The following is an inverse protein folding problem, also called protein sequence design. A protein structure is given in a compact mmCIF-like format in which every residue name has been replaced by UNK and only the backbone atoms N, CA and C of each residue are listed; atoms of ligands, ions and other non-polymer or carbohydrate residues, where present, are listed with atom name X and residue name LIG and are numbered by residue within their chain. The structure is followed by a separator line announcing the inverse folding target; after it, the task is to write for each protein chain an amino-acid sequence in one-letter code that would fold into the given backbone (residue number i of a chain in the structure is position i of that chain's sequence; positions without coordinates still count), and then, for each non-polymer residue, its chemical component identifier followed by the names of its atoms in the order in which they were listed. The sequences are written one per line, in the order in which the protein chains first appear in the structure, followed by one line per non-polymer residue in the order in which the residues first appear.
data_IF_823378204764
#
_entry.id   IF_823378204764
#
_cell.length_a   1.000
_cell.length_b   1.000
_cell.length_c   1.000
_cell.angle_alpha   90.00
_cell.angle_beta   90.00
_cell.angle_gamma   90.00
#
_symmetry.space_group_name_H-M   'P 1'
#
loop_
_entity.id
_entity.type
_entity.pdbx_description
1 polymer ?
#
# COMPACT_ATOMS: atom_id res chain seq x y z
N UNK A 1 -49.00 40.83 25.12
CA UNK A 1 -48.58 40.61 26.50
C UNK A 1 -48.97 39.59 27.21
N UNK A 2 -50.41 39.75 27.30
CA UNK A 2 -50.90 38.87 28.46
C UNK A 2 -50.63 37.08 27.68
N UNK A 3 -50.39 36.39 26.77
CA UNK A 3 -49.89 35.28 26.62
C UNK A 3 -48.58 34.68 26.50
N UNK A 4 -47.67 35.46 26.35
CA UNK A 4 -46.33 35.27 26.54
C UNK A 4 -46.23 35.19 27.98
N UNK A 5 -47.18 35.70 29.09
CA UNK A 5 -46.97 35.68 30.11
C UNK A 5 -47.55 33.93 30.61
N UNK A 6 -48.62 34.25 30.21
CA UNK A 6 -49.29 32.80 30.43
C UNK A 6 -48.61 31.51 30.49
N UNK A 7 -47.65 31.64 28.77
CA UNK A 7 -46.36 30.62 28.49
C UNK A 7 -45.47 30.11 29.51
N UNK A 8 -44.84 31.55 30.19
CA UNK A 8 -43.92 31.69 31.22
C UNK A 8 -44.20 30.88 32.22
N UNK A 9 -45.61 31.18 33.02
CA UNK A 9 -46.07 30.62 33.66
C UNK A 9 -46.15 29.30 33.93
N UNK A 10 -47.04 28.57 32.39
CA UNK A 10 -47.17 27.11 32.44
C UNK A 10 -45.74 26.25 32.52
N UNK A 11 -44.71 27.29 31.60
CA UNK A 11 -43.63 26.34 31.60
C UNK A 11 -43.16 26.18 32.98
N UNK A 12 -42.80 27.41 34.25
CA UNK A 12 -42.88 27.32 35.33
C UNK A 12 -43.09 26.23 35.89
N UNK A 13 -44.45 26.09 36.28
CA UNK A 13 -45.47 25.06 36.95
C UNK A 13 -44.74 23.61 36.14
N UNK A 14 -44.32 23.15 35.71
CA UNK A 14 -44.34 21.84 35.01
C UNK A 14 -42.62 21.97 34.43
N UNK A 15 -41.87 22.63 35.34
CA UNK A 15 -40.31 22.77 35.55
C UNK A 15 -39.56 21.40 34.77
N UNK A 16 -39.96 20.66 35.58
CA UNK A 16 -38.96 18.99 35.29
C UNK A 16 -39.46 18.51 33.71
N UNK A 17 -40.86 18.53 32.87
CA UNK A 17 -41.03 18.02 32.16
C UNK A 17 -40.31 19.23 31.30
N UNK A 18 -39.89 20.72 31.20
CA UNK A 18 -39.67 21.74 30.42
C UNK A 18 -38.66 21.01 30.21
N UNK A 19 -37.73 20.79 31.46
CA UNK A 19 -36.09 20.67 30.99
C UNK A 19 -36.01 19.57 30.75
N UNK A 20 -36.36 18.70 30.43
CA UNK A 20 -36.69 17.49 30.27
C UNK A 20 -36.58 17.19 28.41
N UNK A 21 -37.65 18.20 28.14
CA UNK A 21 -38.16 18.08 26.55
C UNK A 21 -36.94 19.24 25.74
N UNK A 22 -36.65 20.30 26.31
CA UNK A 22 -35.16 21.53 26.19
C UNK A 22 -34.13 20.00 26.01
N UNK A 23 -33.69 19.73 27.16
CA UNK A 23 -32.46 18.58 27.03
C UNK A 23 -32.24 17.63 26.07
N UNK A 24 -33.31 16.64 25.67
CA UNK A 24 -34.00 16.14 24.62
C UNK A 24 -33.80 16.64 23.23
N UNK A 25 -34.64 17.95 23.43
CA UNK A 25 -34.33 18.52 21.98
C UNK A 25 -32.96 19.34 21.27
N UNK A 26 -32.21 19.82 22.64
CA UNK A 26 -31.24 19.89 21.90
C UNK A 26 -30.29 18.96 22.29
N UNK A 27 -30.27 17.98 22.19
CA UNK A 27 -29.40 16.76 22.25
C UNK A 27 -29.45 15.92 21.01
N UNK A 28 -30.79 15.77 20.52
CA UNK A 28 -31.28 15.76 19.30
C UNK A 28 -30.97 16.72 18.36
N UNK A 29 -30.56 17.77 18.14
CA UNK A 29 -30.45 19.30 17.49
C UNK A 29 -28.14 18.54 17.28
N UNK A 30 -28.02 18.63 18.84
CA UNK A 30 -26.36 18.03 18.63
C UNK A 30 -25.91 17.10 17.80
N UNK A 31 -26.77 16.29 17.65
CA UNK A 31 -26.01 14.41 17.40
C UNK A 31 -26.37 15.21 15.54
N UNK A 32 -27.60 15.78 15.31
CA UNK A 32 -27.79 16.41 13.76
C UNK A 32 -26.52 17.14 13.35
N UNK A 33 -26.24 18.05 14.28
CA UNK A 33 -25.00 18.71 13.83
C UNK A 33 -23.41 18.14 13.43
N UNK A 34 -23.29 17.20 14.67
CA UNK A 34 -22.27 16.28 14.74
C UNK A 34 -22.49 15.51 13.56
N UNK A 35 -23.44 14.82 13.11
CA UNK A 35 -23.32 13.64 11.81
C UNK A 35 -23.30 14.61 11.09
N UNK A 36 -24.23 15.89 10.50
CA UNK A 36 -23.37 16.72 9.29
C UNK A 36 -22.01 16.86 9.21
N UNK A 37 -21.61 17.09 10.23
CA UNK A 37 -20.30 17.85 10.03
C UNK A 37 -19.27 16.34 10.24
N UNK A 38 -19.16 15.61 10.21
CA UNK A 38 -18.61 13.98 10.13
C UNK A 38 -18.62 13.49 8.88
N UNK A 39 -20.03 14.18 8.38
CA UNK A 39 -20.75 13.70 6.58
C UNK A 39 -19.15 14.39 5.92
N UNK A 40 -19.31 15.85 5.92
CA UNK A 40 -18.34 16.97 5.18
C UNK A 40 -17.10 16.62 5.46
N UNK A 41 -16.69 16.12 7.16
CA UNK A 41 -15.06 15.84 7.10
C UNK A 41 -14.75 14.89 6.17
N UNK A 42 -15.30 13.25 6.56
CA UNK A 42 -14.94 12.04 5.82
C UNK A 42 -14.96 12.81 3.90
N UNK A 43 -15.98 13.46 3.82
CA UNK A 43 -16.03 13.46 2.27
C UNK A 43 -15.10 14.52 2.01
N UNK A 44 -14.61 15.47 2.21
CA UNK A 44 -13.56 16.30 2.25
C UNK A 44 -12.10 15.29 2.35
N UNK A 45 -12.02 15.03 3.01
CA UNK A 45 -10.38 13.74 3.04
C UNK A 45 -10.96 13.09 2.25
N UNK A 46 -11.13 12.36 1.66
CA UNK A 46 -11.95 11.01 0.37
C UNK A 46 -11.68 11.86 -0.84
N UNK A 47 -11.93 13.39 -0.86
CA UNK A 47 -11.90 13.70 -2.55
C UNK A 47 -10.59 14.56 -2.03
N UNK A 48 -9.78 14.79 -1.16
CA UNK A 48 -8.63 15.20 -1.30
C UNK A 48 -7.37 14.35 -1.52
N UNK A 49 -7.67 12.82 -0.98
CA UNK A 49 -6.74 11.41 -1.18
C UNK A 49 -7.07 10.56 -2.46
N UNK A 50 -8.02 11.48 -3.00
CA UNK A 50 -8.28 11.22 -4.25
C UNK A 50 -8.32 12.02 -5.78
N UNK A 51 -7.79 13.16 -5.19
CA UNK A 51 -7.52 14.04 -6.13
C UNK A 51 -6.77 14.47 -7.04
N UNK A 52 -7.52 14.27 -8.89
CA UNK A 52 -6.79 14.29 -9.57
C UNK A 52 -5.91 12.86 -9.82
N UNK A 53 -6.51 11.86 -9.55
CA UNK A 53 -6.17 10.55 -9.50
C UNK A 53 -7.48 10.08 -10.63
N UNK A 54 -7.19 9.71 -12.09
CA UNK A 54 -8.38 9.54 -12.47
C UNK A 54 -8.88 7.96 -13.12
N UNK A 55 -7.39 7.24 -12.74
CA UNK A 55 -7.91 5.42 -13.01
C UNK A 55 -6.21 4.53 -11.95
N UNK A 56 -6.58 3.79 -11.24
CA UNK A 56 -5.82 3.25 -10.62
C UNK A 56 -5.61 1.71 -11.28
N UNK A 57 -4.06 1.42 -11.42
CA UNK A 57 -4.09 0.09 -12.57
C UNK A 57 -2.96 -0.75 -11.27
N UNK A 58 -3.74 -1.75 -10.94
CA UNK A 58 -2.89 -3.04 -10.17
C UNK A 58 -3.31 -4.33 -10.38
N UNK A 59 -2.88 -5.19 -9.82
CA UNK A 59 -2.97 -6.73 -10.36
C UNK A 59 -4.54 -7.44 -10.00
N UNK A 60 -4.99 -8.00 -11.28
CA UNK A 60 -6.15 -8.91 -10.86
C UNK A 60 -6.98 -8.88 -9.76
N UNK A 61 -8.14 -8.53 -9.36
CA UNK A 61 -9.12 -8.58 -8.13
C UNK A 61 -9.85 -8.07 -7.92
N UNK A 62 -10.38 -7.29 -7.04
CA UNK A 62 -11.51 -6.54 -6.69
C UNK A 62 -10.82 -4.67 -7.54
N UNK A 63 -11.63 -4.22 -7.60
CA UNK A 63 -11.31 -2.76 -7.83
C UNK A 63 -11.45 -1.85 -6.65
N UNK A 64 -12.25 -2.34 -6.08
CA UNK A 64 -12.46 -1.54 -4.56
C UNK A 64 -11.29 -1.38 -3.72
N UNK A 65 -10.90 -2.74 -3.61
CA UNK A 65 -9.34 -2.90 -2.85
C UNK A 65 -8.60 -2.61 -3.34
N UNK A 66 -8.27 -2.48 -4.23
CA UNK A 66 -6.98 -1.69 -5.57
C UNK A 66 -7.16 -0.03 -5.11
N UNK A 67 -8.32 0.59 -5.41
CA UNK A 67 -8.35 1.64 -4.53
C UNK A 67 -8.28 1.70 -3.74
N UNK A 68 -8.55 1.15 -2.51
CA UNK A 68 -8.25 1.04 -1.00
C UNK A 68 -6.97 0.79 -0.20
N UNK A 69 -6.37 0.31 -1.17
CA UNK A 69 -4.72 -0.01 -0.87
C UNK A 69 -3.87 0.86 -1.77
N UNK A 70 -3.88 0.98 -2.98
CA UNK A 70 -3.34 2.41 -3.41
C UNK A 70 -3.38 4.03 -3.24
N UNK A 71 -4.81 4.36 -3.02
CA UNK A 71 -5.01 5.75 -3.04
C UNK A 71 -5.07 6.10 -1.60
N UNK A 72 -5.64 5.71 -0.73
CA UNK A 72 -6.48 5.58 0.88
C UNK A 72 -4.89 4.58 1.42
N UNK A 73 -4.25 3.82 1.35
CA UNK A 73 -3.30 2.89 2.09
C UNK A 73 -4.00 2.49 3.16
N UNK A 74 -5.03 2.09 3.03
CA UNK A 74 -6.11 1.48 4.45
C UNK A 74 -5.80 -0.12 4.05
N UNK A 75 -5.77 -0.71 3.35
CA UNK A 75 -6.35 -2.05 2.44
C UNK A 75 -4.66 -2.82 2.23
N UNK A 76 -4.76 -4.08 2.34
CA UNK A 76 -4.32 -5.00 1.53
C UNK A 76 -3.94 -4.38 0.14
N UNK A 77 -2.57 -4.50 -0.66
CA UNK A 77 -3.57 -4.81 -2.63
C UNK A 77 -3.42 -6.15 -2.54
N UNK A 78 -4.08 -6.05 -4.09
CA UNK A 78 -4.48 -7.92 -5.11
C UNK A 78 -3.78 -8.35 -5.23
N UNK A 79 -2.42 -7.64 -4.80
CA UNK A 79 -1.23 -8.28 -5.47
C UNK A 79 -0.16 -7.66 -6.25
N UNK A 80 1.17 -8.14 -6.87
CA UNK A 80 1.98 -6.77 -7.82
C UNK A 80 1.82 -6.81 -9.05
N UNK A 81 2.51 -6.12 -9.87
CA UNK A 81 2.17 -5.91 -11.42
C UNK A 81 3.75 -5.70 -11.72
N UNK A 82 4.46 -6.28 -12.72
CA UNK A 82 5.50 -6.25 -13.54
C UNK A 82 5.64 -4.58 -13.92
N UNK A 83 7.34 -4.51 -12.84
CA UNK A 83 7.40 -3.00 -13.44
C UNK A 83 7.59 -2.26 -14.87
N UNK A 84 7.81 -3.36 -15.64
CA UNK A 84 7.74 -3.34 -17.72
C UNK A 84 6.16 -2.26 -17.35
N UNK A 85 5.05 -2.86 -16.88
CA UNK A 85 3.33 -2.25 -16.97
C UNK A 85 3.45 -0.66 -16.77
N UNK A 86 4.91 -0.42 -15.83
CA UNK A 86 5.29 1.27 -15.78
C UNK A 86 5.13 1.90 -17.74
N UNK A 87 6.20 1.50 -18.42
CA UNK A 87 6.61 1.84 -19.39
C UNK A 87 5.25 1.96 -20.53
N UNK A 88 4.77 0.76 -20.72
CA UNK A 88 3.18 0.05 -21.58
C UNK A 88 2.55 0.92 -21.20
N UNK A 89 2.54 1.29 -20.18
CA UNK A 89 0.82 2.37 -20.02
C UNK A 89 1.47 3.75 -20.39
N UNK A 90 2.47 4.05 -19.94
CA UNK A 90 3.65 5.42 -19.99
C UNK A 90 3.29 6.28 -21.04
N UNK A 91 3.31 5.16 -22.55
CA UNK A 91 3.47 5.33 -23.55
C UNK A 91 2.14 5.22 -24.74
N UNK A 92 1.11 4.97 -23.40
CA UNK A 92 0.08 5.06 -24.22
C UNK A 92 -0.75 6.61 -24.52
N UNK A 93 -1.20 7.02 -25.41
CA UNK A 93 -1.38 8.66 -26.01
C UNK A 93 -2.28 9.22 -25.00
N UNK A 94 -3.19 8.51 -24.17
CA UNK A 94 -4.54 8.69 -23.94
C UNK A 94 -3.74 8.93 -22.11
N UNK A 95 -3.08 8.88 -21.44
CA UNK A 95 -2.33 8.93 -20.62
C UNK A 95 -1.62 10.50 -20.12
N UNK A 96 -1.73 11.25 -19.41
CA UNK A 96 -0.95 12.50 -18.85
C UNK A 96 0.23 12.23 -18.24
N UNK A 97 -0.01 11.52 -17.28
CA UNK A 97 1.15 10.90 -15.85
C UNK A 97 0.81 9.70 -15.68
N UNK A 98 1.64 8.88 -15.30
CA UNK A 98 1.98 7.36 -14.28
C UNK A 98 2.62 7.79 -13.46
N UNK A 99 2.30 7.57 -12.27
CA UNK A 99 2.95 7.43 -10.92
C UNK A 99 2.89 5.92 -10.08
N UNK A 100 4.00 5.12 -9.81
CA UNK A 100 3.84 4.09 -9.33
C UNK A 100 4.41 4.41 -7.81
N UNK A 101 3.32 3.27 -7.41
CA UNK A 101 3.47 2.99 -5.98
C UNK A 101 3.93 1.54 -5.60
N UNK A 102 4.99 1.41 -4.92
CA UNK A 102 5.58 -0.01 -4.40
C UNK A 102 5.24 0.26 -2.64
N UNK A 103 4.35 -0.79 -2.48
CA UNK A 103 3.50 -0.95 -0.66
C UNK A 103 5.00 -1.55 -0.45
N UNK A 104 5.81 -0.54 0.11
CA UNK A 104 6.51 -1.45 1.58
C UNK A 104 6.18 -2.01 3.24
N UNK A 105 6.87 -2.11 3.42
CA UNK A 105 6.50 -2.13 5.38
C UNK A 105 5.69 -1.24 5.89
N UNK A 106 5.12 -1.68 7.29
CA UNK A 106 4.76 -1.10 7.88
C UNK A 106 5.56 -0.09 9.35
N UNK A 107 5.97 1.31 9.56
CA UNK A 107 6.36 1.88 10.71
C UNK A 107 5.23 2.05 11.58
N UNK A 108 4.94 1.58 12.76
CA UNK A 108 3.95 2.08 14.38
C UNK A 108 2.72 2.31 13.03
N UNK A 109 2.27 1.70 12.92
CA UNK A 109 0.78 2.40 11.83
C UNK A 109 0.93 3.59 10.81
N UNK A 110 1.72 3.61 10.02
CA UNK A 110 2.42 4.54 8.63
C UNK A 110 3.26 3.38 8.04
N UNK A 111 2.52 3.50 7.03
CA UNK A 111 2.64 2.72 5.63
C UNK A 111 3.97 3.40 5.18
N UNK A 112 5.07 3.03 4.87
CA UNK A 112 6.41 3.05 3.74
C UNK A 112 5.63 2.12 2.39
N UNK A 113 6.23 4.06 1.64
CA UNK A 113 5.88 3.80 0.43
C UNK A 113 6.80 4.18 -0.71
N UNK A 114 7.18 2.98 -1.69
CA UNK A 114 8.43 3.44 -2.53
C UNK A 114 7.69 4.45 -3.67
N UNK A 115 7.91 5.64 -4.20
CA UNK A 115 7.34 6.18 -5.55
C UNK A 115 8.18 7.12 -6.35
N UNK A 116 7.91 8.04 -6.76
CA UNK A 116 8.34 9.00 -7.60
C UNK A 116 8.43 10.10 -7.19
N UNK A 117 9.25 10.79 -6.94
CA UNK A 117 9.57 12.62 -6.94
C UNK A 117 7.26 13.32 -7.52
N UNK A 118 7.45 12.73 -8.33
CA UNK A 118 5.90 13.42 -9.27
C UNK A 118 4.42 13.25 -7.93
N UNK A 119 4.95 11.98 -7.21
CA UNK A 119 3.74 11.67 -6.02
C UNK A 119 3.78 13.07 -5.65
N UNK A 120 4.68 13.65 -4.76
CA UNK A 120 4.70 14.91 -3.95
C UNK A 120 4.02 16.43 -4.61
N UNK A 121 4.66 16.05 -5.93
CA UNK A 121 4.17 17.49 -7.18
C UNK A 121 2.67 17.16 -7.13
N UNK A 122 2.49 16.02 -7.48
CA UNK A 122 0.55 15.66 -7.64
C UNK A 122 -0.08 16.62 -6.59
N UNK A 123 0.26 16.25 -5.40
CA UNK A 123 -0.51 16.68 -4.28
C UNK A 123 -0.39 17.97 -3.22
N UNK A 124 1.01 18.79 -4.63
CA UNK A 124 1.70 19.98 -3.92
C UNK A 124 2.78 19.97 -2.87
N UNK A 125 3.03 18.74 -2.01
CA UNK A 125 3.56 18.91 -1.19
C UNK A 125 4.46 19.50 -1.17
N UNK A 126 4.77 19.90 0.49
CA UNK A 126 6.30 21.01 0.17
C UNK A 126 6.75 20.84 1.63
N UNK A 127 8.01 20.56 1.82
CA UNK A 127 9.10 20.36 3.17
C UNK A 127 8.67 21.42 4.31
N UNK A 128 8.75 20.73 5.85
CA UNK A 128 8.94 21.71 6.50
C UNK A 128 9.80 21.95 6.84
N UNK A 129 10.83 20.52 7.04
CA UNK A 129 12.28 19.96 7.68
C UNK A 129 12.69 19.37 6.98
N UNK A 130 14.23 19.28 6.52
CA UNK A 130 15.04 18.69 5.96
C UNK A 130 14.82 18.41 4.02
N UNK A 131 15.29 17.74 3.68
CA UNK A 131 14.88 17.05 1.80
C UNK A 131 14.83 16.32 1.60
N UNK A 132 14.16 16.74 0.49
CA UNK A 132 13.29 15.45 -0.11
C UNK A 132 14.72 13.95 -0.36
N UNK A 133 14.43 12.87 -0.22
CA UNK A 133 15.40 11.67 -0.88
C UNK A 133 16.14 11.56 -1.55
N UNK A 134 17.57 11.48 -1.73
CA UNK A 134 18.41 11.37 -2.98
C UNK A 134 19.30 10.29 -3.09
N UNK A 135 19.16 9.29 -2.17
CA UNK A 135 19.87 7.98 -1.98
C UNK A 135 18.41 7.34 -1.71
N UNK A 136 18.73 5.89 -1.53
CA UNK A 136 18.17 4.49 -1.24
C UNK A 136 18.10 4.70 0.29
N UNK A 137 17.14 4.11 1.07
CA UNK A 137 16.49 4.36 2.03
C UNK A 137 16.38 5.49 2.69
N UNK A 138 16.48 6.17 2.29
CA UNK A 138 15.79 7.79 2.66
C UNK A 138 14.66 7.65 2.74
N UNK A 139 13.91 8.42 3.58
CA UNK A 139 12.66 8.33 4.02
C UNK A 139 11.99 10.12 4.26
N UNK A 140 10.81 10.55 3.86
CA UNK A 140 10.47 11.26 3.54
C UNK A 140 9.00 11.43 4.81
N UNK A 141 8.79 11.82 5.87
CA UNK A 141 7.35 11.47 6.84
C UNK A 141 6.91 12.49 6.37
N UNK A 142 5.48 11.68 6.21
CA UNK A 142 4.29 13.13 6.17
C UNK A 142 3.90 13.79 7.64
N UNK A 143 3.56 14.75 7.41
CA UNK A 143 3.21 16.02 8.49
C UNK A 143 2.46 15.57 10.06
N UNK A 144 1.50 13.80 9.81
CA UNK A 144 1.33 13.59 11.00
C UNK A 144 1.91 12.36 11.48
N UNK A 145 2.78 11.85 11.23
CA UNK A 145 4.20 10.99 11.18
C UNK A 145 4.74 11.22 12.57
N UNK A 146 4.74 10.82 13.84
CA UNK A 146 5.58 11.11 15.09
C UNK A 146 6.65 10.42 15.10
N UNK A 147 7.81 11.29 13.92
CA UNK A 147 9.26 10.87 14.20
C UNK A 147 9.96 12.16 13.56
N UNK A 148 11.21 11.89 14.36
CA UNK A 148 12.20 13.13 14.05
C UNK A 148 13.26 13.04 12.71
N UNK A 149 13.47 14.11 12.64
CA UNK A 149 14.41 14.50 11.54
C UNK A 149 15.72 13.25 11.74
N UNK A 150 16.49 12.33 11.41
CA UNK A 150 17.35 11.67 11.01
C UNK A 150 17.23 10.47 12.01
N UNK A 151 15.79 10.10 12.42
CA UNK A 151 15.77 8.88 12.83
C UNK A 151 16.16 8.20 11.71
N UNK A 152 16.15 6.69 12.50
CA UNK A 152 16.48 5.66 11.51
C UNK A 152 15.35 4.33 12.10
N UNK A 153 15.34 4.01 11.52
CA UNK A 153 13.42 3.16 11.50
C UNK A 153 13.76 1.66 10.52
N UNK A 154 12.89 0.36 10.93
CA UNK A 154 13.05 -0.32 10.00
C UNK A 154 11.62 -0.69 10.36
N UNK A 155 11.36 -0.97 8.83
CA UNK A 155 9.74 -1.57 8.44
C UNK A 155 9.48 -3.09 9.32
N UNK A 156 8.34 -3.08 9.59
CA UNK A 156 7.98 -4.58 9.09
C UNK A 156 6.36 -5.13 8.57
N UNK A 157 7.00 -6.26 7.89
CA UNK A 157 6.15 -6.53 7.10
C UNK A 157 4.80 -6.94 7.44
N UNK A 158 3.29 -6.42 6.85
CA UNK A 158 1.94 -6.25 7.25
C UNK A 158 1.68 -5.12 7.49
N UNK A 159 0.01 -4.90 8.01
CA UNK A 159 -0.52 -3.82 8.30
C UNK A 159 -0.35 -3.33 9.80
N UNK A 160 0.16 -4.54 10.40
CA UNK A 160 -0.04 -4.17 12.23
C UNK A 160 1.79 -4.75 12.50
N UNK A 161 2.11 -4.28 13.12
CA UNK A 161 3.35 -4.34 14.14
C UNK A 161 3.71 -6.20 14.29
N UNK A 162 4.36 -6.52 13.66
CA UNK A 162 4.34 -8.36 14.24
C UNK A 162 6.10 -8.08 14.60
N UNK A 163 6.08 -8.74 15.59
CA UNK A 163 7.77 -9.14 16.17
C UNK A 163 8.79 -9.67 15.46
N UNK A 164 8.67 -10.23 14.21
CA UNK A 164 8.80 -10.05 12.71
C UNK A 164 10.27 -8.93 12.35
N UNK A 165 10.85 -8.61 12.89
CA UNK A 165 11.86 -7.15 12.10
C UNK A 165 12.87 -7.85 11.75
N UNK A 166 12.43 -7.85 10.27
CA UNK A 166 13.79 -8.36 8.92
C UNK A 166 14.95 -6.97 9.55
N UNK A 167 16.40 -7.02 9.97
CA UNK A 167 17.41 -6.15 9.88
C UNK A 167 17.48 -5.58 8.59
N UNK A 168 16.88 -6.03 7.48
CA UNK A 168 17.51 -6.05 5.83
C UNK A 168 16.66 -4.41 5.39
N UNK A 169 17.55 -3.26 5.50
CA UNK A 169 16.88 -1.94 5.24
C UNK A 169 16.37 -1.47 6.46
N UNK A 170 17.69 -0.08 7.12
CA UNK A 170 17.15 0.71 7.49
C UNK A 170 17.10 1.86 6.97
N UNK A 171 15.49 2.17 7.07
CA UNK A 171 15.64 3.26 6.35
C UNK A 171 16.02 4.99 7.56
N UNK A 172 16.46 6.23 6.47
CA UNK A 172 16.54 7.44 7.73
C UNK A 172 15.92 8.59 7.14
N UNK A 173 14.95 9.07 8.15
CA UNK A 173 14.34 10.06 8.24
C UNK A 173 14.93 11.15 7.54
N UNK A 174 14.78 11.96 6.49
CA UNK A 174 15.42 13.02 5.93
C UNK A 174 15.05 14.33 5.56
N UNK A 175 13.57 14.28 5.55
CA UNK A 175 12.46 15.48 5.49
C UNK A 175 11.79 14.62 6.41
N UNK A 176 10.76 15.97 6.44
CA UNK A 176 8.84 16.38 7.17
C UNK A 176 8.20 16.77 6.50
N UNK A 177 7.25 16.70 5.95
CA UNK A 177 6.34 17.26 5.12
C UNK A 177 5.33 18.50 5.64
N UNK A 178 5.36 19.68 5.30
CA UNK A 178 4.08 20.32 5.90
C UNK A 178 2.63 19.36 5.55
N UNK A 179 2.11 19.84 6.66
CA UNK A 179 0.27 19.79 6.45
C UNK A 179 0.20 19.57 5.05
N UNK A 180 -0.66 18.60 4.42
CA UNK A 180 -0.91 18.62 3.25
C UNK A 180 -2.87 18.31 2.99
N UNK A 181 -2.81 17.72 3.71
CA UNK A 181 -4.57 17.66 4.21
C UNK A 181 -5.07 16.39 3.40
N UNK A 182 -4.21 15.53 3.20
CA UNK A 182 -4.31 14.44 1.78
C UNK A 182 -3.64 13.17 2.70
N UNK A 183 -3.82 12.37 1.90
CA UNK A 183 -3.28 10.75 2.36
C UNK A 183 -1.72 11.36 3.00
N UNK A 184 -0.43 11.92 2.10
CA UNK A 184 0.67 12.12 2.47
C UNK A 184 0.81 12.35 3.79
N UNK A 185 0.06 12.78 4.50
CA UNK A 185 0.34 13.18 6.11
C UNK A 185 0.24 11.95 7.16
N UNK A 186 0.22 10.56 6.25
CA UNK A 186 0.28 9.66 7.12
C UNK A 186 0.94 8.75 6.64
N UNK A 187 1.78 9.21 5.33
CA UNK A 187 3.00 8.20 4.53
C UNK A 187 4.14 8.58 5.11
N UNK A 188 5.38 7.13 5.14
CA UNK A 188 7.00 7.65 4.92
C UNK A 188 6.96 7.57 3.28
N UNK A 189 7.57 8.00 2.74
CA UNK A 189 7.74 7.94 1.29
C UNK A 189 9.21 8.16 0.92
N UNK A 190 9.34 7.07 0.03
CA UNK A 190 11.03 6.25 -0.10
C UNK A 190 10.62 6.80 -1.78
N UNK A 191 12.13 6.28 -2.08
CA UNK A 191 12.40 6.26 -3.75
C UNK A 191 12.16 4.43 -3.68
N UNK A 192 11.50 4.57 -5.11
CA UNK A 192 10.90 3.27 -5.81
C UNK A 192 11.98 2.36 -5.30
N UNK A 193 13.15 2.13 -6.18
CA UNK A 193 14.18 1.10 -5.73
C UNK A 193 14.29 0.74 -4.25
N UNK A 194 14.12 1.74 -3.43
CA UNK A 194 14.44 1.44 -1.65
C UNK A 194 13.52 0.35 -1.20
N UNK A 195 12.28 -0.04 -1.87
CA UNK A 195 11.13 -0.63 -1.39
C UNK A 195 11.29 -2.34 -2.59
N UNK A 196 11.73 -1.77 -3.70
CA UNK A 196 12.00 -2.81 -4.76
C UNK A 196 13.24 -3.73 -4.20
N UNK A 197 14.17 -3.51 -3.25
CA UNK A 197 15.51 -3.76 -3.36
C UNK A 197 15.16 -4.70 -1.36
N UNK A 198 14.84 -4.34 -1.03
CA UNK A 198 14.05 -5.07 0.62
C UNK A 198 13.47 -6.20 -0.39
N UNK A 199 12.33 -6.52 -0.90
CA UNK A 199 11.98 -7.66 -2.08
C UNK A 199 12.40 -8.43 -2.78
N UNK A 200 13.35 -7.65 -3.02
CA UNK A 200 14.04 -8.77 -3.97
C UNK A 200 14.88 -9.36 -3.25
N UNK A 201 15.49 -9.25 -2.25
CA UNK A 201 16.30 -9.77 -1.69
C UNK A 201 15.69 -10.93 -0.57
N UNK A 202 13.90 -10.43 -0.09
CA UNK A 202 13.21 -11.04 0.79
C UNK A 202 13.27 -12.56 -0.50
N UNK A 203 13.11 -12.38 -1.37
CA UNK A 203 12.07 -13.36 -2.46
C UNK A 203 14.32 -14.51 -2.60
N UNK A 204 15.61 -14.15 -2.76
CA UNK A 204 16.67 -15.07 -2.76
C UNK A 204 16.83 -15.40 -1.14
N UNK A 205 15.88 -14.81 -0.35
CA UNK A 205 16.64 -15.32 1.19
C UNK A 205 15.17 -16.57 1.99
N UNK A 206 14.27 -16.07 1.06
CA UNK A 206 13.35 -17.74 1.05
C UNK A 206 13.13 -18.69 0.06
N UNK A 207 13.97 -18.71 -0.96
CA UNK A 207 14.38 -19.79 -1.87
C UNK A 207 15.50 -20.24 -1.61
N UNK A 208 16.75 -19.70 -0.36
CA UNK A 208 18.21 -20.05 -0.02
C UNK A 208 17.43 -20.97 0.87
N UNK A 209 16.32 -20.20 2.01
CA UNK A 209 15.83 -21.40 3.08
C UNK A 209 14.87 -22.38 2.76
N UNK A 210 14.41 -22.39 1.85
CA UNK A 210 13.72 -23.91 1.22
C UNK A 210 14.61 -24.96 0.54
N UNK A 211 16.16 -24.62 0.40
CA UNK A 211 16.96 -25.27 -0.06
C UNK A 211 17.51 -26.22 0.71
N UNK A 212 17.73 -25.60 2.09
CA UNK A 212 18.25 -26.32 3.18
C UNK A 212 17.29 -27.16 3.98
N UNK A 213 16.05 -27.11 3.69
CA UNK A 213 15.16 -28.02 4.47
C UNK A 213 14.94 -29.00 3.89
N UNK A 214 14.81 -29.09 2.47
CA UNK A 214 15.13 -30.65 2.14
C UNK A 214 16.23 -31.46 1.85
N UNK A 215 17.44 -30.92 2.69
CA UNK A 215 18.33 -31.71 2.83
C UNK A 215 18.67 -32.41 4.32
N UNK A 216 17.56 -32.22 5.09
CA UNK A 216 17.81 -33.24 6.27
C UNK A 216 16.42 -34.19 6.75
N UNK A 217 16.30 -34.74 5.74
CA UNK A 217 15.12 -35.79 5.89
C UNK A 217 15.46 -37.38 5.34
N UNK A 218 16.69 -37.47 5.02
CA UNK A 218 17.25 -38.94 4.33
C UNK A 218 18.01 -39.24 5.44
N UNK A 219 17.96 -39.45 6.46
CA UNK A 219 18.51 -40.18 6.78
C UNK A 219 18.01 -41.15 8.57
N UNK A 220 17.98 -42.45 8.26
CA UNK A 220 17.53 -43.45 9.30
C UNK A 220 16.66 -44.30 8.92
N UNK A 221 16.29 -45.20 8.09
CA UNK A 221 15.70 -46.45 8.04
C UNK A 221 16.85 -48.03 7.80
N UNK A 222 17.47 -48.46 8.92
CA UNK A 222 17.76 -49.70 8.30
C UNK A 222 16.74 -50.70 8.83
N UNK A 223 16.75 -51.49 7.28
CA UNK A 223 16.44 -52.90 7.56
C UNK A 223 16.76 -53.68 6.94
N UNK A 224 17.38 -54.90 6.98
CA UNK A 224 17.74 -56.04 7.09
C UNK A 224 17.42 -56.63 5.86
N UNK A 225 18.74 -57.72 5.11
CA UNK A 225 18.83 -58.18 4.34
C UNK A 225 17.95 -59.26 3.83
N UNK A 226 17.93 -59.53 2.39
CA UNK A 226 17.46 -60.33 1.96
C UNK A 226 18.20 -60.87 0.70
N UNK A 227 19.26 -61.81 0.08
CA UNK A 227 19.73 -61.92 -0.97
C UNK A 227 18.74 -63.07 -1.97
N UNK A 228 19.09 -62.04 -3.32
CA UNK A 228 18.79 -62.84 -4.09
C UNK A 228 19.74 -62.50 -5.48
N UNK A 229 19.90 -63.40 -6.27
CA UNK A 229 21.43 -63.70 -7.58
C UNK A 229 21.19 -63.05 -8.31
N UNK A 230 21.88 -62.17 -9.30
CA UNK A 230 22.30 -61.92 -10.81
C UNK A 230 21.41 -62.01 -11.28
N UNK A 231 21.66 -60.87 -12.30
CA UNK A 231 21.71 -61.42 -14.09
C UNK A 231 22.53 -59.99 -14.52
N UNK A 232 23.31 -60.00 -15.32
CA UNK A 232 24.13 -59.31 -15.86
C UNK A 232 23.48 -58.62 -17.40
N UNK A 233 22.97 -57.40 -17.65
CA UNK A 233 22.61 -56.43 -18.66
C UNK A 233 23.83 -55.48 -18.14
N UNK A 234 25.11 -55.58 -19.72
CA UNK A 234 26.09 -54.32 -20.05
C UNK A 234 24.30 -53.21 -20.62
N UNK A 235 24.70 -52.04 -20.15
CA UNK A 235 23.96 -50.91 -21.20
C UNK A 235 25.06 -49.83 -21.24
N UNK A 236 25.50 -49.54 -22.14
CA UNK A 236 26.24 -48.53 -22.73
C UNK A 236 25.75 -47.55 -22.31
N UNK A 237 26.68 -46.67 -21.13
CA UNK A 237 25.72 -45.15 -20.76
C UNK A 237 27.17 -44.12 -21.73
N UNK A 238 26.64 -43.45 -22.74
CA UNK A 238 26.56 -42.29 -23.35
C UNK A 238 26.57 -41.39 -22.56
N UNK A 239 27.81 -40.52 -22.23
CA UNK A 239 27.93 -39.34 -21.23
C UNK A 239 27.26 -38.47 -22.22
N UNK A 240 26.32 -37.86 -21.88
CA UNK A 240 25.59 -36.36 -22.93
C UNK A 240 26.32 -35.47 -21.33
N UNK A 241 26.76 -34.61 -21.86
CA UNK A 241 27.46 -34.03 -20.99
C UNK A 241 26.62 -32.52 -20.76
N UNK A 242 25.76 -32.41 -19.50
CA UNK A 242 25.06 -30.96 -18.90
C UNK A 242 25.41 -29.67 -19.25
N UNK A 243 25.34 -29.46 -20.62
CA UNK A 243 25.40 -27.30 -20.42
C UNK A 243 24.82 -27.37 -19.44
N UNK A 244 25.14 -27.22 -18.10
CA UNK A 244 24.33 -26.23 -17.79
C UNK A 244 24.12 -24.71 -18.17
N UNK A 245 22.35 -24.98 -18.40
CA UNK A 245 22.00 -23.67 -18.84
C UNK A 245 21.89 -22.64 -17.44
N UNK A 246 22.86 -21.70 -17.58
CA UNK A 246 23.00 -20.47 -16.42
C UNK A 246 22.10 -19.84 -17.19
N UNK A 247 20.19 -20.15 -17.18
CA UNK A 247 19.23 -19.09 -17.05
C UNK A 247 19.49 -18.77 -15.96
N UNK A 248 19.89 -17.59 -15.32
CA UNK A 248 19.80 -17.37 -14.37
C UNK A 248 18.17 -16.35 -14.45
N UNK A 249 16.78 -17.03 -14.37
CA UNK A 249 15.64 -16.11 -14.67
C UNK A 249 15.65 -15.22 -13.75
N UNK A 250 15.71 -14.17 -14.72
CA UNK A 250 15.71 -12.53 -14.41
C UNK A 250 14.15 -12.23 -13.83
N UNK A 251 14.23 -12.63 -12.32
CA UNK A 251 13.19 -12.18 -11.94
C UNK A 251 12.43 -10.52 -12.01
N UNK A 252 11.91 -10.51 -12.82
CA UNK A 252 11.34 -9.08 -13.13
C UNK A 252 11.23 -8.26 -11.77
N UNK A 253 11.66 -7.21 -11.35
CA UNK A 253 10.85 -6.39 -10.24
C UNK A 253 9.36 -5.84 -10.64
N UNK A 254 8.68 -6.14 -9.30
CA UNK A 254 7.78 -6.13 -9.32
C UNK A 254 6.86 -4.08 -8.38
N UNK A 255 5.68 -3.79 -8.79
CA UNK A 255 5.29 -2.74 -8.56
C UNK A 255 3.94 -3.47 -8.05
N UNK A 256 3.20 -2.14 -6.83
CA UNK A 256 1.84 -2.76 -6.47
C UNK A 256 0.55 -2.17 -7.35
N UNK A 257 0.96 -0.83 -7.91
CA UNK A 257 0.04 -0.07 -8.60
C UNK A 257 0.72 1.36 -9.83
N UNK A 258 0.07 1.13 -10.41
CA UNK A 258 0.39 2.81 -10.97
C UNK A 258 -1.15 3.70 -10.59
N UNK A 259 -0.59 5.00 -10.62
CA UNK A 259 -1.61 6.27 -10.17
C UNK A 259 -1.60 6.95 -11.72
N UNK A 260 -2.46 6.71 -12.27
CA UNK A 260 -3.05 7.65 -13.84
C UNK A 260 -3.99 9.20 -13.47
N UNK A 261 -3.18 9.61 -14.23
CA UNK A 261 -3.96 10.76 -14.58
C UNK A 261 -3.62 10.85 -16.30
N UNK A 262 -4.91 11.60 -16.64
CA UNK A 262 -5.53 11.18 -18.20
C UNK A 262 -5.83 12.41 -18.91
N UNK A 263 -5.62 12.62 -20.12
CA UNK A 263 -5.26 13.98 -21.26
C UNK A 263 -6.92 14.19 -21.35
N UNK A 264 -7.69 13.64 -21.21
CA UNK A 264 -9.10 13.78 -21.55
C UNK A 264 -10.53 12.67 -20.28
N UNK A 265 -11.32 13.19 -20.28
CA UNK A 265 -12.13 12.62 -19.86
C UNK A 265 -13.19 11.08 -20.52
N UNK A 266 -12.83 11.21 -21.94
CA UNK A 266 -13.00 10.09 -22.71
C UNK A 266 -11.80 9.01 -22.39
N UNK A 267 -10.29 9.11 -22.14
CA UNK A 267 -9.71 8.39 -21.71
C UNK A 267 -9.85 7.75 -20.68
N UNK A 268 -10.82 8.00 -20.07
CA UNK A 268 -11.14 7.41 -18.45
C UNK A 268 -12.35 6.26 -18.47
N UNK A 269 -12.98 6.58 -19.79
CA UNK A 269 -13.71 5.22 -19.94
C UNK A 269 -12.84 4.49 -21.00
N UNK A 270 -12.39 4.54 -21.83
CA UNK A 270 -11.80 3.84 -22.85
C UNK A 270 -10.67 3.05 -22.29
N UNK A 271 -9.14 3.88 -21.50
CA UNK A 271 -8.16 3.56 -21.19
C UNK A 271 -8.54 2.25 -20.18
N UNK A 272 -9.36 2.21 -19.38
CA UNK A 272 -9.32 0.98 -18.17
C UNK A 272 -9.96 -0.25 -19.28
N UNK A 273 -10.61 0.25 -20.24
CA UNK A 273 -11.44 -1.29 -20.54
C UNK A 273 -10.15 -1.78 -21.69
N UNK A 274 -9.37 -1.04 -22.38
CA UNK A 274 -8.44 -1.77 -22.95
C UNK A 274 -7.19 -2.49 -21.82
N UNK A 275 -6.97 -1.57 -20.87
CA UNK A 275 -6.37 -2.26 -19.87
C UNK A 275 -6.96 -3.72 -19.21
N UNK A 276 -8.02 -3.87 -18.75
CA UNK A 276 -8.72 -5.19 -18.65
C UNK A 276 -9.14 -6.03 -19.46
N UNK A 277 -8.79 -5.58 -20.61
CA UNK A 277 -9.03 -6.89 -21.89
C UNK A 277 -7.41 -7.00 -22.25
N UNK A 278 -6.42 -6.47 -22.75
CA UNK A 278 -5.58 -6.75 -23.28
C UNK A 278 -4.51 -7.19 -22.95
N UNK A 279 -4.53 -6.89 -21.05
CA UNK A 279 -3.69 -7.19 -20.13
C UNK A 279 -4.03 -8.16 -18.73
N UNK A 280 -3.17 -8.93 -18.27
CA UNK A 280 -3.00 -9.27 -16.99
C UNK A 280 -3.68 -8.33 -15.59
N UNK A 281 -3.69 -7.22 -16.22
CA UNK A 281 -3.98 -5.96 -15.10
C UNK A 281 -5.55 -5.54 -14.52
N UNK A 282 -5.62 -4.74 -13.99
CA UNK A 282 -7.16 -4.40 -13.25
C UNK A 282 -7.00 -2.81 -13.49
N UNK A 283 -7.81 -2.16 -14.02
CA UNK A 283 -8.11 -0.54 -13.80
C UNK A 283 -9.38 -0.47 -13.64
#
# INVERSE_FOLDING_TARGET
MKDLTLVLLSLKSRLSSTILAVLLTTFGISISIILVQFENHVKTRLNNDGKKIDIVVGAKGSPLQIVLSSIYHIDLPTGNIPYSSLKTISEDPLVDKVIPLALGDNWKNNRIVGTTYEYLEHYSAKLDKGRSWQKEFEVVAGSSVKINLNQEISGSHGLVETNNRHDHGKYRVVGILKPTGTVLDRLLLTSLTSVLQIHGQDIEDNEKNHHEHDKHEHEKHEHDKHEHKTDNHDHNSEQKGNSVNNNQDFIEPEITSLLITTKSPVANINLPRSINKQTQLQA
#
